data_IF_684597125737
#
_entry.id   IF_684597125737
#
_cell.length_a   1.000
_cell.length_b   1.000
_cell.length_c   1.000
_cell.angle_alpha   90.00
_cell.angle_beta   90.00
_cell.angle_gamma   90.00
#
_symmetry.space_group_name_H-M   'P 1'
#
loop_
_entity.id
_entity.type
_entity.pdbx_description
1 polymer ?
#
# COMPACT_ATOMS: atom_id res chain seq x y z
N UNK A 1 8.79 -12.55 24.84
CA UNK A 1 7.48 -12.69 24.54
C UNK A 1 7.03 -11.52 23.37
N UNK A 2 7.78 -10.75 22.87
CA UNK A 2 7.49 -9.91 21.93
C UNK A 2 7.55 -9.70 20.92
N UNK A 3 8.19 -10.97 19.68
CA UNK A 3 8.07 -11.48 18.31
C UNK A 3 6.81 -12.42 18.50
N UNK A 4 5.90 -12.54 19.34
CA UNK A 4 4.70 -12.66 18.87
C UNK A 4 3.41 -11.97 18.87
N UNK A 5 3.72 -11.01 18.92
CA UNK A 5 2.81 -9.77 19.00
C UNK A 5 2.59 -9.26 17.78
N UNK A 6 4.02 -9.20 17.30
CA UNK A 6 4.56 -8.26 15.72
C UNK A 6 3.84 -9.17 14.70
N UNK A 7 4.57 -10.59 14.82
CA UNK A 7 4.33 -12.02 13.76
C UNK A 7 2.48 -11.59 14.06
N UNK A 8 2.16 -12.28 15.22
CA UNK A 8 0.22 -11.94 15.75
C UNK A 8 -0.43 -10.46 14.76
N UNK A 9 0.11 -9.66 14.92
CA UNK A 9 -0.22 -8.56 14.26
C UNK A 9 -0.21 -8.16 12.90
N UNK A 10 0.93 -8.71 11.80
CA UNK A 10 1.03 -8.60 10.46
C UNK A 10 0.23 -9.72 9.96
N UNK A 11 0.41 -11.06 10.80
CA UNK A 11 -0.21 -11.98 10.36
C UNK A 11 -1.95 -11.65 10.19
N UNK A 12 -2.37 -11.06 11.35
CA UNK A 12 -3.80 -10.99 10.90
C UNK A 12 -4.88 -9.92 10.30
N UNK A 13 -3.43 -8.32 10.54
CA UNK A 13 -3.53 -7.64 8.88
C UNK A 13 -3.75 -7.98 7.81
N UNK A 14 -2.62 -8.91 7.46
CA UNK A 14 -2.20 -9.19 6.15
C UNK A 14 -3.57 -10.76 5.75
N UNK A 15 -4.04 -11.27 6.90
CA UNK A 15 -5.25 -12.08 5.61
C UNK A 15 -6.25 -11.28 6.07
N UNK A 16 -6.60 -10.20 7.08
CA UNK A 16 -8.03 -9.64 6.85
C UNK A 16 -7.41 -8.66 4.99
N UNK A 17 -6.92 -8.07 5.28
CA UNK A 17 -6.20 -7.42 4.05
C UNK A 17 -6.88 -8.44 2.18
N UNK A 18 -6.20 -9.54 2.32
CA UNK A 18 -6.21 -10.33 1.21
C UNK A 18 -7.65 -10.83 1.07
N UNK A 19 -8.74 -11.06 2.11
CA UNK A 19 -9.80 -11.76 1.85
C UNK A 19 -10.75 -10.34 1.47
N UNK A 20 -10.43 -9.02 1.29
CA UNK A 20 -10.80 -7.74 0.79
C UNK A 20 -10.60 -7.90 -0.94
N UNK A 21 -9.18 -7.99 -0.73
CA UNK A 21 -8.21 -8.17 -2.41
C UNK A 21 -7.41 -9.01 -2.83
N UNK A 22 -9.01 -9.85 -3.22
CA UNK A 22 -8.57 -11.42 -4.07
C UNK A 22 -7.67 -11.13 -5.01
N UNK A 23 -7.31 -10.22 -5.59
CA UNK A 23 -6.72 -10.08 -6.76
C UNK A 23 -4.87 -9.82 -5.96
N UNK A 24 -4.54 -9.98 -4.77
CA UNK A 24 -3.34 -9.68 -4.29
C UNK A 24 -2.08 -10.84 -4.39
N UNK A 25 -1.06 -10.93 -5.03
CA UNK A 25 -0.87 -12.48 -4.39
C UNK A 25 -0.52 -12.06 -2.90
N UNK A 26 -0.09 -13.30 -2.31
CA UNK A 26 0.05 -13.52 -0.87
C UNK A 26 2.05 -13.39 -0.63
N UNK A 27 2.43 -13.51 -1.54
CA UNK A 27 3.53 -13.04 -1.39
C UNK A 27 4.25 -11.42 -2.43
N UNK A 28 3.11 -10.65 -2.40
CA UNK A 28 3.00 -9.01 -2.71
C UNK A 28 3.78 -8.18 -1.92
N UNK A 29 4.71 -7.58 -2.65
CA UNK A 29 5.54 -6.47 -2.14
C UNK A 29 4.93 -5.91 -0.18
N UNK A 30 3.64 -4.85 -0.69
CA UNK A 30 3.19 -4.61 0.52
C UNK A 30 2.99 -5.52 1.81
N UNK A 31 3.53 -6.85 1.71
CA UNK A 31 3.67 -7.64 3.21
C UNK A 31 4.98 -7.53 3.81
N UNK A 32 6.24 -7.17 2.60
CA UNK A 32 7.51 -6.69 3.63
C UNK A 32 7.36 -5.69 4.07
N UNK A 33 6.51 -4.84 3.08
CA UNK A 33 6.53 -3.26 3.57
C UNK A 33 6.07 -3.09 4.88
N UNK A 34 4.90 -3.74 5.47
CA UNK A 34 3.90 -4.10 6.61
C UNK A 34 5.38 -4.60 7.82
N UNK A 35 5.73 -5.77 7.69
CA UNK A 35 6.83 -6.53 8.58
C UNK A 35 7.78 -5.23 8.67
N UNK A 36 8.34 -4.47 8.31
CA UNK A 36 9.39 -3.19 8.12
C UNK A 36 8.62 -2.23 9.26
N UNK A 37 7.36 -2.00 8.82
CA UNK A 37 6.79 -0.97 9.18
C UNK A 37 6.23 -0.90 10.75
N UNK A 38 5.92 -2.53 11.30
CA UNK A 38 5.55 -2.64 12.30
C UNK A 38 6.77 -3.13 13.06
N UNK A 39 7.87 -3.37 12.61
CA UNK A 39 9.06 -3.71 13.52
C UNK A 39 9.64 -2.05 13.69
N UNK A 40 9.79 -1.06 12.49
CA UNK A 40 10.21 -0.33 12.89
C UNK A 40 9.06 0.88 14.51
N UNK A 41 8.29 0.37 14.31
CA UNK A 41 6.94 0.85 15.37
C UNK A 41 7.18 0.56 16.66
N UNK A 42 7.80 -1.21 16.80
CA UNK A 42 8.22 -2.09 18.29
C UNK A 42 9.87 -0.95 18.51
N UNK A 43 10.55 -0.57 17.07
CA UNK A 43 12.00 0.11 17.64
C UNK A 43 11.71 1.23 18.13
N UNK A 44 10.31 2.00 18.34
CA UNK A 44 10.09 2.78 18.72
C UNK A 44 9.67 2.97 20.47
N UNK A 45 9.60 1.53 20.85
CA UNK A 45 9.13 1.06 22.19
C UNK A 45 7.51 0.65 22.25
N UNK A 46 6.74 0.42 21.28
CA UNK A 46 5.45 -0.18 21.01
C UNK A 46 5.40 -1.37 21.03
N UNK A 47 4.82 -1.87 22.14
CA UNK A 47 4.44 -3.26 21.95
C UNK A 47 3.33 -3.51 22.45
N UNK A 48 2.54 -2.60 22.42
CA UNK A 48 0.89 -3.22 22.69
C UNK A 48 0.03 -4.10 21.44
N UNK A 49 -0.59 -4.98 21.43
CA UNK A 49 -0.97 -5.96 20.58
C UNK A 49 -2.10 -5.20 19.64
N UNK A 50 -2.84 -4.42 20.70
CA UNK A 50 -3.71 -3.76 19.55
C UNK A 50 -3.76 -2.79 19.15
N UNK A 51 -2.92 -1.87 19.62
CA UNK A 51 -2.20 -0.80 18.69
C UNK A 51 -1.54 -1.58 17.51
N UNK A 52 -0.47 -2.37 17.65
CA UNK A 52 0.26 -3.17 16.44
C UNK A 52 -0.74 -3.53 15.38
N UNK A 53 -1.59 -4.25 15.86
CA UNK A 53 -2.57 -4.34 14.55
C UNK A 53 -3.79 -3.63 14.17
N UNK A 54 -4.19 -2.51 14.97
CA UNK A 54 -4.82 -1.24 14.37
C UNK A 54 -3.73 -0.32 13.75
N UNK A 55 -2.56 -0.45 13.83
CA UNK A 55 -1.59 0.42 12.99
C UNK A 55 -1.28 -0.41 11.67
N UNK A 56 -1.26 -1.90 11.71
CA UNK A 56 -1.16 -2.43 10.56
C UNK A 56 -2.40 -2.33 9.47
N UNK A 57 -3.14 -2.39 10.23
CA UNK A 57 -4.66 -2.50 9.54
C UNK A 57 -4.37 -0.95 8.59
N UNK A 58 -4.81 -0.05 9.62
CA UNK A 58 -4.12 1.60 8.93
C UNK A 58 -3.41 1.54 7.97
N UNK A 59 -2.09 0.94 8.14
CA UNK A 59 -0.67 1.60 7.12
C UNK A 59 -1.22 0.68 5.42
N UNK A 60 -2.09 -0.90 6.06
CA UNK A 60 -1.72 -1.12 4.00
C UNK A 60 -3.54 -0.41 3.88
N UNK A 61 -4.36 0.35 4.32
CA UNK A 61 -5.61 1.14 3.90
C UNK A 61 -4.64 2.40 3.22
N UNK A 62 -3.51 2.87 4.04
CA UNK A 62 -2.80 4.21 3.21
C UNK A 62 -1.42 3.57 2.05
N UNK A 63 -1.44 2.39 2.12
CA UNK A 63 -0.85 2.27 0.86
C UNK A 63 -1.64 1.83 -0.07
N UNK A 64 -3.00 1.35 -0.10
CA UNK A 64 -4.00 1.46 -1.27
C UNK A 64 -3.94 2.83 -1.44
N UNK A 65 -4.57 3.75 -0.57
CA UNK A 65 -4.73 4.85 -1.51
C UNK A 65 -3.58 5.56 -1.56
N UNK A 66 -2.45 5.76 -1.63
CA UNK A 66 -1.48 6.08 -2.20
C UNK A 66 -0.93 5.27 -3.71
N UNK A 67 -1.40 4.16 -3.57
CA UNK A 67 -1.33 3.78 -5.41
C UNK A 67 -2.44 4.00 -5.81
N UNK A 68 -3.43 4.30 -5.47
CA UNK A 68 -4.86 4.93 -6.66
C UNK A 68 -4.04 6.34 -6.55
N UNK A 69 -4.05 7.19 -5.74
CA UNK A 69 -3.44 8.07 -6.29
C UNK A 69 -2.43 8.56 -7.49
N UNK A 70 -1.00 7.36 -7.15
CA UNK A 70 0.00 7.54 -8.17
C UNK A 70 -1.18 6.68 -9.18
N UNK A 71 -1.70 5.92 -9.38
CA UNK A 71 -2.40 5.15 -10.67
C UNK A 71 -3.38 6.82 -11.48
N UNK A 72 -4.21 7.44 -10.30
CA UNK A 72 -4.95 8.49 -11.23
C UNK A 72 -3.51 9.76 -11.28
N UNK A 73 -2.81 10.08 -10.67
CA UNK A 73 -1.88 10.88 -11.42
C UNK A 73 -1.37 10.59 -13.11
N UNK A 74 -0.81 9.03 -12.57
CA UNK A 74 0.32 8.45 -14.32
C UNK A 74 -1.32 8.43 -15.39
N UNK A 75 -2.41 8.71 -15.24
CA UNK A 75 -3.50 8.18 -16.24
C UNK A 75 -3.63 9.58 -16.60
N UNK A 76 -3.50 10.54 -15.97
CA UNK A 76 -3.76 12.08 -16.46
C UNK A 76 -2.28 12.48 -16.86
N UNK A 77 -1.66 12.36 -16.30
CA UNK A 77 -0.26 12.66 -17.07
C UNK A 77 -0.24 11.96 -18.54
N UNK A 78 -0.66 10.78 -18.77
CA UNK A 78 -0.90 9.82 -20.22
C UNK A 78 -2.18 10.59 -21.31
N UNK A 79 -3.00 10.96 -20.57
CA UNK A 79 -3.92 11.77 -21.12
C UNK A 79 -3.22 13.26 -21.70
N UNK A 80 -2.85 13.46 -21.18
CA UNK A 80 -2.79 15.13 -21.53
C UNK A 80 -1.27 14.85 -22.41
N UNK A 81 -0.82 13.97 -22.47
CA UNK A 81 0.43 13.72 -23.80
C UNK A 81 -0.19 13.05 -24.45
N UNK A 82 -1.26 12.39 -24.80
CA UNK A 82 -1.76 11.72 -25.84
C UNK A 82 -2.21 13.24 -26.63
N UNK A 83 -3.05 14.13 -25.78
CA UNK A 83 -4.27 15.24 -26.18
C UNK A 83 -2.52 16.80 -26.77
N UNK A 84 -1.73 16.62 -26.53
CA UNK A 84 -0.47 17.14 -26.88
C UNK A 84 -0.22 16.50 -28.66
N UNK A 85 -0.15 15.33 -28.45
CA UNK A 85 0.63 14.42 -29.54
C UNK A 85 -0.46 14.82 -30.22
N UNK A 86 -2.34 14.80 -30.47
CA UNK A 86 -3.05 14.24 -31.10
C UNK A 86 -3.19 16.35 -31.95
N UNK A 87 -2.80 17.32 -31.04
CA UNK A 87 -2.74 18.78 -31.53
C UNK A 87 -1.48 19.10 -32.27
N UNK A 88 -0.35 18.16 -32.15
CA UNK A 88 0.76 18.34 -33.07
C UNK A 88 0.53 17.86 -34.15
N UNK A 89 -0.04 16.60 -34.76
CA UNK A 89 -0.48 16.16 -35.92
C UNK A 89 -1.41 16.85 -36.44
N UNK A 90 -2.26 17.68 -36.18
CA UNK A 90 -3.56 18.40 -36.39
C UNK A 90 -2.59 20.11 -37.30
N UNK A 91 -1.61 20.25 -36.59
CA UNK A 91 -1.03 21.48 -36.66
C UNK A 91 0.10 21.19 -38.13
N UNK A 92 0.03 20.54 -38.78
CA UNK A 92 0.97 20.11 -39.22
C UNK A 92 0.53 19.72 -41.09
N UNK A 93 -0.79 20.22 -41.82
CA UNK A 93 -1.43 20.24 -42.63
C UNK A 93 -1.49 21.31 -43.16
#
# INVERSE_FOLDING_TARGET
>A
MSSQAREGACAFAWRHYLLLHSGVSENDSRRSALYSYISNLRDTGEDDFNLLQTAAVAYLKKLDELHDDQCARLAADQALAECLEASNSQSGR
#
